data_IF_021114342162
#
_entry.id   IF_021114342162
#
_cell.length_a   1.000
_cell.length_b   1.000
_cell.length_c   1.000
_cell.angle_alpha   90.00
_cell.angle_beta   90.00
_cell.angle_gamma   90.00
#
_symmetry.space_group_name_H-M   'P 1'
#
loop_
_entity.id
_entity.type
_entity.pdbx_description
1 polymer ?
#
# COMPACT_ATOMS: atom_id res chain seq x y z
N UNK A 1 13.48 -41.38 -16.43
CA UNK A 1 13.39 -39.95 -15.76
C UNK A 1 13.64 -38.83 -16.31
N UNK A 2 13.26 -37.78 -17.05
CA UNK A 2 13.83 -37.03 -17.58
C UNK A 2 13.68 -35.57 -16.40
N UNK A 3 14.87 -35.56 -16.07
CA UNK A 3 15.62 -34.06 -15.19
C UNK A 3 15.18 -32.64 -16.38
N UNK A 4 13.78 -32.31 -15.79
CA UNK A 4 13.66 -31.06 -15.81
C UNK A 4 14.71 -30.35 -15.48
N UNK A 5 15.81 -29.93 -16.57
CA UNK A 5 16.90 -28.70 -15.94
C UNK A 5 16.93 -27.22 -16.30
N UNK A 6 15.39 -27.17 -16.38
CA UNK A 6 14.57 -25.85 -16.54
C UNK A 6 13.29 -25.40 -15.21
N UNK A 7 13.84 -24.29 -14.48
CA UNK A 7 12.28 -23.99 -13.84
C UNK A 7 11.25 -23.57 -14.88
N UNK A 8 9.94 -24.25 -14.18
CA UNK A 8 9.01 -23.90 -14.77
C UNK A 8 9.13 -22.10 -15.33
N UNK A 9 7.99 -22.00 -15.65
CA UNK A 9 8.17 -19.99 -15.91
C UNK A 9 7.55 -19.91 -14.95
N UNK A 10 8.62 -19.10 -14.18
CA UNK A 10 7.60 -18.56 -12.73
C UNK A 10 6.91 -17.38 -13.45
N UNK A 11 5.97 -17.10 -13.53
CA UNK A 11 4.89 -15.78 -13.62
C UNK A 11 5.21 -14.68 -12.71
N UNK A 12 6.21 -13.71 -12.06
CA UNK A 12 6.21 -12.91 -11.47
C UNK A 12 5.41 -11.36 -11.60
N UNK A 13 4.63 -11.46 -12.67
CA UNK A 13 3.43 -10.79 -13.04
C UNK A 13 2.54 -11.36 -12.38
N UNK A 14 2.25 -12.58 -11.66
CA UNK A 14 0.88 -13.64 -11.56
C UNK A 14 1.47 -13.09 -9.81
N UNK A 15 2.30 -13.20 -9.52
CA UNK A 15 2.78 -12.68 -8.11
C UNK A 15 2.31 -11.44 -7.44
N UNK A 16 2.83 -10.16 -8.73
CA UNK A 16 2.75 -9.10 -8.54
C UNK A 16 1.15 -8.70 -8.19
N UNK A 17 0.47 -9.38 -8.82
CA UNK A 17 -1.21 -9.27 -8.73
C UNK A 17 -1.68 -9.59 -7.61
N UNK A 18 -1.36 -11.14 -7.27
CA UNK A 18 -1.70 -11.24 -5.86
C UNK A 18 -1.33 -10.81 -4.72
N UNK A 19 -0.22 -9.97 -5.33
CA UNK A 19 0.45 -9.49 -3.69
C UNK A 19 -0.71 -8.17 -3.21
N UNK A 20 -0.25 -7.81 -4.28
CA UNK A 20 -1.10 -6.22 -4.71
C UNK A 20 -2.94 -6.09 -4.63
N UNK A 21 -3.60 -7.41 -4.93
CA UNK A 21 -4.33 -8.06 -4.59
C UNK A 21 -4.79 -7.95 -2.89
N UNK A 22 -3.76 -8.02 -2.20
CA UNK A 22 -3.64 -8.29 -0.67
C UNK A 22 -3.83 -6.88 0.02
N UNK A 23 -3.48 -6.20 -0.51
CA UNK A 23 -3.09 -4.58 -0.81
C UNK A 23 -3.94 -3.78 -1.04
N UNK A 24 -5.18 -3.99 -2.03
CA UNK A 24 -6.03 -3.62 -2.47
C UNK A 24 -7.52 -3.65 -1.31
N UNK A 25 -7.45 -5.18 -0.80
CA UNK A 25 -8.02 -5.83 0.28
C UNK A 25 -8.13 -5.07 1.60
N UNK A 26 -6.45 -4.88 1.89
CA UNK A 26 -6.13 -4.66 3.38
C UNK A 26 -6.86 -3.02 3.17
N UNK A 27 -6.52 -2.15 2.21
CA UNK A 27 -6.25 -0.83 2.02
C UNK A 27 -8.34 -0.83 2.50
N UNK A 28 -9.37 -1.39 1.60
CA UNK A 28 -11.02 -1.41 1.57
C UNK A 28 -11.59 -1.41 3.07
N UNK A 29 -10.41 -2.70 3.68
CA UNK A 29 -10.74 -2.62 5.45
C UNK A 29 -10.36 -1.64 6.36
N UNK A 30 -9.25 -0.42 5.68
CA UNK A 30 -9.07 0.04 6.38
C UNK A 30 -9.90 1.09 5.72
N UNK A 31 -10.02 1.67 5.06
CA UNK A 31 -11.23 2.37 4.64
C UNK A 31 -12.53 2.36 5.81
N UNK A 32 -12.72 1.07 5.75
CA UNK A 32 -13.78 -0.06 6.36
C UNK A 32 -13.66 0.88 8.04
N UNK A 33 -12.78 0.36 8.36
CA UNK A 33 -12.34 1.00 10.12
C UNK A 33 -12.67 2.79 10.55
N UNK A 34 -12.35 3.15 9.62
CA UNK A 34 -12.44 5.08 9.78
C UNK A 34 -14.03 5.47 9.11
N UNK A 35 -14.75 4.39 8.41
CA UNK A 35 -16.34 4.64 8.15
C UNK A 35 -16.84 4.43 9.02
N UNK A 36 -16.77 3.35 9.49
CA UNK A 36 -17.43 2.31 10.28
C UNK A 36 -17.01 1.53 11.87
N UNK A 37 -16.91 1.83 12.77
CA UNK A 37 -16.02 1.56 14.06
C UNK A 37 -16.90 0.21 14.60
N UNK A 38 -17.96 -0.32 14.20
CA UNK A 38 -18.62 -1.51 14.65
C UNK A 38 -17.79 -2.24 13.77
N UNK A 39 -17.24 -3.43 15.17
CA UNK A 39 -17.03 -4.71 15.11
C UNK A 39 -15.04 -4.12 14.59
N UNK A 40 -14.14 -3.21 15.29
CA UNK A 40 -13.35 -3.24 15.02
C UNK A 40 -11.99 -4.43 14.96
N UNK A 41 -12.69 -5.10 16.33
CA UNK A 41 -11.44 -6.02 16.72
C UNK A 41 -11.42 -6.83 15.32
N UNK A 42 -12.79 -7.37 14.78
CA UNK A 42 -13.00 -8.28 13.70
C UNK A 42 -11.52 -7.54 12.50
N UNK A 43 -12.60 -6.46 11.84
CA UNK A 43 -11.74 -5.54 10.43
C UNK A 43 -10.43 -5.64 11.15
N UNK A 44 -9.67 -5.41 12.45
CA UNK A 44 -8.18 -5.28 12.48
C UNK A 44 -7.22 -6.81 12.42
N UNK A 45 -8.36 -7.60 12.86
CA UNK A 45 -7.90 -9.14 13.02
C UNK A 45 -7.78 -9.46 11.69
N UNK A 46 -8.55 -9.27 10.63
CA UNK A 46 -8.51 -9.74 9.09
C UNK A 46 -7.76 -9.06 8.75
N UNK A 47 -6.77 -7.63 8.51
CA UNK A 47 -5.85 -6.76 7.97
C UNK A 47 -4.83 -7.50 8.91
N UNK A 48 -4.54 -8.14 9.86
CA UNK A 48 -3.45 -8.75 10.49
C UNK A 48 -3.42 -10.23 9.62
N UNK A 49 -4.68 -11.13 9.53
CA UNK A 49 -4.51 -12.21 8.38
C UNK A 49 -3.82 -12.13 7.09
N UNK A 50 -4.25 -10.74 6.47
CA UNK A 50 -4.29 -10.58 5.27
C UNK A 50 -2.08 -10.03 5.62
N UNK A 51 -2.10 -9.35 5.82
CA UNK A 51 -0.69 -8.99 5.95
C UNK A 51 -0.24 -10.12 6.53
N UNK A 52 -0.05 -11.47 7.14
CA UNK A 52 0.76 -12.89 7.02
C UNK A 52 0.38 -13.39 6.11
N UNK A 53 -0.56 -13.68 5.10
CA UNK A 53 -0.58 -14.21 3.84
C UNK A 53 0.44 -13.85 3.02
N UNK A 54 0.35 -11.91 3.24
CA UNK A 54 1.34 -11.35 2.34
C UNK A 54 2.76 -11.20 2.57
N UNK A 55 3.46 -11.46 3.70
CA UNK A 55 4.55 -11.98 4.31
C UNK A 55 4.55 -13.32 3.87
N UNK A 56 4.26 -14.67 3.62
CA UNK A 56 3.92 -15.46 2.87
C UNK A 56 4.23 -15.69 1.56
N UNK A 57 3.73 -14.91 0.82
CA UNK A 57 3.54 -14.69 -0.27
C UNK A 57 4.91 -14.30 -0.90
N UNK A 58 5.52 -12.74 -0.06
CA UNK A 58 7.01 -12.10 -0.52
C UNK A 58 8.24 -13.31 -0.58
N UNK A 59 7.95 -14.30 0.73
CA UNK A 59 9.17 -14.93 1.05
C UNK A 59 8.78 -16.23 -0.42
N UNK A 60 7.91 -16.30 -1.04
CA UNK A 60 7.59 -16.95 -2.12
C UNK A 60 7.84 -16.52 -3.55
N UNK A 61 8.00 -15.28 -3.25
CA UNK A 61 8.66 -14.31 -4.85
C UNK A 61 10.18 -14.51 -4.27
N UNK A 62 10.46 -14.23 -3.16
CA UNK A 62 12.03 -14.12 -2.97
C UNK A 62 12.68 -15.25 -2.98
N UNK A 63 12.24 -16.31 -2.89
CA UNK A 63 13.12 -18.05 -2.82
C UNK A 63 12.77 -18.27 -4.43
N UNK A 64 11.70 -17.78 -5.20
CA UNK A 64 11.61 -18.17 -6.44
C UNK A 64 12.36 -17.45 -6.99
N UNK A 65 12.65 -15.87 -6.88
CA UNK A 65 13.51 -14.92 -7.48
C UNK A 65 15.10 -15.54 -7.47
N UNK A 66 15.43 -16.08 -5.97
CA UNK A 66 16.54 -16.71 -6.23
C UNK A 66 16.96 -17.92 -6.75
N UNK A 67 15.87 -18.91 -7.03
CA UNK A 67 16.08 -20.23 -7.62
C UNK A 67 15.93 -19.81 -9.59
N UNK A 68 15.80 -18.53 -9.53
CA UNK A 68 15.10 -18.46 -11.39
C UNK A 68 16.63 -17.61 -11.72
N UNK A 69 17.47 -17.96 -12.63
CA UNK A 69 18.32 -17.76 -13.33
C UNK A 69 17.66 -16.31 -14.80
N UNK A 70 16.78 -16.75 -15.59
CA UNK A 70 16.42 -16.15 -15.91
C UNK A 70 14.94 -15.28 -15.82
N UNK A 71 15.10 -13.73 -15.70
CA UNK A 71 13.77 -12.95 -14.98
C UNK A 71 13.20 -12.15 -16.49
N UNK A 72 12.10 -12.17 -16.06
CA UNK A 72 11.15 -11.59 -17.36
C UNK A 72 11.18 -10.38 -17.09
N UNK A 73 12.17 -9.31 -16.25
CA UNK A 73 12.72 -8.00 -15.73
C UNK A 73 13.68 -8.24 -14.82
N UNK A 74 14.02 -7.10 -14.66
CA UNK A 74 15.17 -7.00 -13.71
C UNK A 74 15.28 -7.39 -12.57
N UNK A 75 16.38 -8.06 -12.22
CA UNK A 75 15.86 -8.80 -10.64
C UNK A 75 16.09 -7.89 -9.49
N UNK A 76 16.59 -7.08 -10.20
CA UNK A 76 15.97 -5.29 -8.98
C UNK A 76 15.27 -5.12 -8.60
N UNK A 77 13.84 -4.80 -9.96
CA UNK A 77 12.98 -4.37 -10.00
C UNK A 77 11.91 -5.55 -9.82
N UNK A 78 11.83 -6.57 -9.90
CA UNK A 78 11.36 -8.01 -9.40
C UNK A 78 11.44 -7.48 -7.29
N UNK A 79 12.34 -7.27 -6.87
CA UNK A 79 12.44 -7.43 -5.54
C UNK A 79 11.77 -5.78 -4.91
N UNK A 80 12.65 -4.81 -5.70
CA UNK A 80 11.97 -3.65 -5.18
C UNK A 80 10.20 -3.57 -5.12
N UNK A 81 9.98 -3.96 -6.48
CA UNK A 81 8.13 -4.02 -6.33
C UNK A 81 7.76 -5.02 -5.11
N UNK A 82 8.28 -6.38 -5.41
CA UNK A 82 7.43 -6.93 -3.78
C UNK A 82 7.80 -6.11 -2.63
N UNK A 83 9.25 -6.05 -2.20
CA UNK A 83 9.06 -5.12 -0.75
C UNK A 83 8.19 -3.83 -0.74
N UNK A 84 8.16 -3.10 -1.99
CA UNK A 84 7.40 -1.96 -1.54
C UNK A 84 5.81 -2.42 -1.50
N UNK A 85 5.19 -3.25 -2.14
CA UNK A 85 3.94 -4.14 -1.52
C UNK A 85 4.17 -4.59 -0.26
N UNK A 86 4.97 -5.45 0.41
CA UNK A 86 5.39 -5.27 1.61
C UNK A 86 5.19 -4.18 2.52
N UNK A 87 5.71 -3.66 2.19
CA UNK A 87 5.78 -2.40 3.37
C UNK A 87 4.21 -1.63 2.93
N UNK A 88 3.93 -1.50 2.19
CA UNK A 88 2.29 -1.15 2.24
C UNK A 88 1.61 -1.77 2.85
N UNK A 89 1.90 -2.85 2.74
CA UNK A 89 0.48 -3.73 3.60
C UNK A 89 1.26 -4.18 5.21
N UNK A 90 2.31 -3.88 5.57
CA UNK A 90 2.77 -3.72 6.99
C UNK A 90 2.05 -1.86 7.56
N UNK A 91 2.66 -0.92 6.66
CA UNK A 91 1.89 0.36 6.99
C UNK A 91 0.12 0.13 7.16
N UNK A 92 -0.56 -0.53 6.35
CA UNK A 92 -1.85 -0.74 6.65
C UNK A 92 -2.36 -1.40 7.78
N UNK A 93 -1.09 -2.58 8.23
CA UNK A 93 -1.78 -3.13 9.42
C UNK A 93 -1.21 -2.86 10.64
N UNK A 94 -0.11 -1.83 10.65
CA UNK A 94 0.71 -0.80 11.57
C UNK A 94 -0.94 0.76 12.16
N UNK A 95 -1.07 1.18 10.98
CA UNK A 95 -2.27 1.66 11.40
C UNK A 95 -3.20 0.97 11.86
N UNK A 96 -4.10 0.51 11.36
CA UNK A 96 -5.33 -0.56 11.62
C UNK A 96 -5.08 -1.65 13.17
N UNK A 97 -3.78 -1.50 13.70
CA UNK A 97 -3.63 -1.84 14.75
C UNK A 97 -3.70 -0.87 16.20
N UNK A 98 -3.03 0.31 15.46
CA UNK A 98 -3.06 1.25 16.10
C UNK A 98 -4.42 2.07 16.26
N UNK A 99 -5.37 2.37 15.39
CA UNK A 99 -7.09 2.24 15.63
C UNK A 99 -7.52 1.68 16.60
N UNK A 100 -7.24 0.44 16.78
CA UNK A 100 -7.77 -0.82 17.15
C UNK A 100 -7.65 -0.64 18.83
N UNK A 101 -5.94 -0.30 19.02
CA UNK A 101 -5.47 0.13 20.70
C UNK A 101 -5.58 1.13 20.96
N UNK A 102 -6.03 2.54 20.40
CA UNK A 102 -6.24 3.77 20.84
C UNK A 102 -7.49 4.24 21.49
N UNK A 103 -8.64 3.03 21.09
CA UNK A 103 -9.90 3.29 21.42
C UNK A 103 -10.49 4.76 20.78
N UNK A 104 -10.09 5.02 19.45
CA UNK A 104 -11.53 5.77 18.89
C UNK A 104 -12.39 5.43 18.55
N UNK A 105 -13.67 6.56 18.43
CA UNK A 105 -14.97 6.25 18.16
C UNK A 105 -15.21 6.99 16.94
N UNK A 106 -14.71 8.04 16.62
CA UNK A 106 -15.23 8.54 15.55
C UNK A 106 -13.28 8.89 14.79
N UNK A 107 -13.53 9.02 13.65
CA UNK A 107 -12.60 9.84 12.67
C UNK A 107 -13.14 11.16 11.99
N UNK A 108 -11.74 12.14 12.19
CA UNK A 108 -11.69 12.85 11.44
C UNK A 108 -12.40 12.77 10.03
N UNK A 109 -12.79 13.75 9.29
CA UNK A 109 -13.37 13.75 8.38
C UNK A 109 -12.75 13.76 6.90
N UNK A 110 -11.36 14.30 7.20
CA UNK A 110 -10.44 14.24 6.46
C UNK A 110 -9.40 13.25 6.72
N UNK A 111 -9.27 12.86 7.73
CA UNK A 111 -8.61 11.00 7.89
C UNK A 111 -9.41 10.09 7.04
N UNK A 112 -10.68 10.16 6.73
CA UNK A 112 -11.60 9.36 6.06
C UNK A 112 -11.21 9.70 4.63
N UNK A 113 -11.09 10.93 3.72
CA UNK A 113 -11.09 11.39 3.36
C UNK A 113 -9.04 10.80 2.04
N UNK A 114 -8.14 10.34 3.54
CA UNK A 114 -7.15 10.97 3.17
C UNK A 114 -7.12 8.88 2.38
N UNK A 115 -7.52 7.88 3.83
CA UNK A 115 -7.59 6.66 3.39
C UNK A 115 -8.74 6.39 2.03
N UNK A 116 -9.29 6.91 1.97
CA UNK A 116 -10.19 6.62 0.40
C UNK A 116 -9.10 7.18 -0.40
N UNK A 117 -8.43 8.23 -0.56
CA UNK A 117 -7.97 8.19 -1.77
C UNK A 117 -6.79 7.23 -1.82
N UNK A 118 -6.18 7.08 -0.27
CA UNK A 118 -5.12 5.77 -0.62
C UNK A 118 -5.54 4.24 -1.15
N UNK A 119 -6.64 4.15 -0.83
CA UNK A 119 -8.16 3.03 -1.85
C UNK A 119 -7.88 3.35 -3.15
N UNK A 120 -8.10 4.19 -3.33
CA UNK A 120 -8.41 4.53 -5.07
C UNK A 120 -6.93 4.56 -5.93
N UNK A 121 -6.17 4.92 -5.21
CA UNK A 121 -4.56 5.37 -5.46
C UNK A 121 -3.97 3.40 -5.50
N UNK A 122 -3.91 3.15 -4.74
CA UNK A 122 -3.85 1.92 -4.39
C UNK A 122 -3.65 0.86 -5.84
N UNK A 123 -5.72 0.75 -5.48
CA UNK A 123 -6.64 -0.36 -6.70
C UNK A 123 -5.90 0.57 -8.09
N UNK A 124 -5.67 1.96 -8.33
CA UNK A 124 -5.08 2.18 -9.97
C UNK A 124 -3.91 1.57 -10.17
N UNK A 125 -2.78 1.05 -9.15
CA UNK A 125 -1.87 0.64 -9.67
C UNK A 125 -1.80 -0.76 -9.90
N UNK A 126 -2.93 -1.25 -10.17
CA UNK A 126 -2.87 -2.78 -10.80
C UNK A 126 -2.68 -2.63 -12.34
N UNK A 127 -3.40 -1.89 -13.17
CA UNK A 127 -3.29 -1.01 -14.19
C UNK A 127 -1.90 -1.20 -15.08
N UNK A 128 -1.00 -0.47 -13.76
CA UNK A 128 0.42 -0.20 -14.41
C UNK A 128 1.25 -1.46 -14.15
N UNK A 129 0.81 -2.64 -13.16
CA UNK A 129 1.56 -4.19 -12.98
C UNK A 129 0.98 -4.72 -14.62
N UNK A 130 -0.31 -4.47 -14.93
CA UNK A 130 -0.78 -5.34 -16.00
C UNK A 130 0.27 -4.57 -17.47
N UNK A 131 0.27 -3.15 -17.19
CA UNK A 131 0.58 -2.82 -18.55
C UNK A 131 1.81 -3.15 -18.75
N UNK A 132 2.85 -3.25 -17.54
CA UNK A 132 4.58 -3.59 -17.64
C UNK A 132 4.40 -5.49 -17.73
N UNK A 133 3.49 -6.20 -17.31
CA UNK A 133 3.08 -7.31 -18.04
C UNK A 133 2.63 -7.69 -20.33
N UNK A 134 2.55 -6.82 -20.34
CA UNK A 134 2.12 -6.50 -21.36
C UNK A 134 3.64 -5.59 -22.68
N UNK A 135 4.08 -5.42 -22.13
CA UNK A 135 5.06 -4.06 -22.57
C UNK A 135 4.19 -3.07 -23.08
N UNK A 136 3.65 -2.99 -22.41
CA UNK A 136 2.85 -1.62 -22.73
C UNK A 136 3.53 -0.41 -21.38
N UNK A 137 2.96 0.67 -22.24
CA UNK A 137 3.44 2.04 -21.19
C UNK A 137 2.14 3.29 -21.33
N UNK A 138 1.38 3.77 -20.42
CA UNK A 138 0.55 4.74 -20.58
C UNK A 138 1.15 5.64 -19.03
N UNK A 139 1.64 6.95 -20.46
CA UNK A 139 2.16 7.94 -19.04
C UNK A 139 0.76 8.59 -18.55
N UNK A 140 -0.13 8.86 -19.36
CA UNK A 140 -1.48 9.77 -18.64
C UNK A 140 -1.92 8.97 -17.28
N UNK A 141 -1.66 7.95 -17.08
CA UNK A 141 -2.20 7.10 -15.52
C UNK A 141 -1.04 6.85 -14.68
N UNK A 142 0.42 6.78 -14.82
CA UNK A 142 1.55 7.23 -14.33
C UNK A 142 0.92 8.72 -13.33
N UNK A 143 0.96 9.45 -14.36
CA UNK A 143 1.12 10.98 -14.18
C UNK A 143 -0.24 11.45 -12.98
N UNK A 144 -1.57 10.21 -13.85
CA UNK A 144 -2.74 10.72 -12.34
C UNK A 144 -2.42 9.97 -11.15
N UNK A 145 -1.94 8.58 -10.84
CA UNK A 145 -1.38 8.10 -9.56
C UNK A 145 -0.47 8.87 -9.08
N UNK A 146 0.60 9.47 -9.76
CA UNK A 146 1.59 10.80 -9.31
C UNK A 146 0.87 11.75 -8.32
N UNK A 147 -0.14 12.50 -9.23
CA UNK A 147 -0.38 13.62 -8.99
C UNK A 147 -1.62 13.46 -7.83
N UNK A 148 -2.20 11.97 -7.66
CA UNK A 148 -3.33 12.11 -6.45
C UNK A 148 -1.91 11.60 -5.14
N UNK A 149 -0.81 10.95 -5.75
CA UNK A 149 -0.04 10.59 -4.31
C UNK A 149 0.65 11.90 -3.85
N UNK A 150 0.49 13.50 -4.79
CA UNK A 150 0.89 14.74 -4.27
C UNK A 150 -0.36 15.07 -3.41
N UNK A 151 -1.39 14.84 -4.01
CA UNK A 151 -2.84 15.68 -3.55
C UNK A 151 -2.77 15.36 -1.91
N UNK A 152 -3.01 13.94 -1.95
CA UNK A 152 -3.03 13.17 -0.85
C UNK A 152 -1.86 13.81 0.53
N UNK A 153 -0.91 13.66 0.34
CA UNK A 153 0.69 14.24 1.33
C UNK A 153 -0.04 15.64 1.44
N UNK A 154 -0.33 16.67 0.31
CA UNK A 154 -0.59 17.68 1.01
C UNK A 154 -1.86 17.88 1.52
N UNK A 155 -2.89 17.02 1.60
CA UNK A 155 -4.17 17.10 2.21
C UNK A 155 -3.89 16.25 3.74
N UNK A 156 -3.18 15.62 3.91
CA UNK A 156 -2.32 15.18 4.99
C UNK A 156 -1.54 16.18 5.78
N UNK A 157 -0.45 17.02 5.36
CA UNK A 157 0.09 18.21 6.11
C UNK A 157 -1.00 18.96 6.66
N UNK A 158 -2.11 19.47 6.03
CA UNK A 158 -2.63 20.40 5.74
C UNK A 158 -4.14 19.80 7.12
N UNK A 159 -4.67 18.95 7.15
CA UNK A 159 -5.16 17.95 8.00
C UNK A 159 -4.35 17.79 9.75
N UNK A 160 -2.68 17.82 9.27
CA UNK A 160 -2.08 17.70 9.90
C UNK A 160 -2.01 19.35 11.25
N UNK A 161 -2.02 20.34 10.73
CA UNK A 161 -2.12 21.41 10.71
C UNK A 161 -3.38 22.22 11.55
N UNK A 162 -4.56 21.34 11.21
CA UNK A 162 -5.89 21.93 11.48
C UNK A 162 -6.11 21.33 12.96
N UNK A 163 -5.42 19.71 12.71
CA UNK A 163 -5.63 19.08 14.41
C UNK A 163 -4.88 19.27 15.60
N UNK A 164 -3.75 20.30 15.21
CA UNK A 164 -2.95 20.96 16.31
C UNK A 164 -3.48 22.45 16.42
N UNK A 165 -4.05 23.06 15.46
CA UNK A 165 -4.57 24.02 15.90
C UNK A 165 -6.15 24.17 17.01
N UNK A 166 -6.88 22.89 16.28
CA UNK A 166 -7.72 22.38 17.24
C UNK A 166 -6.85 21.97 18.72
N UNK A 167 -6.41 21.61 19.16
CA UNK A 167 -5.56 21.58 20.25
C UNK A 167 -5.07 22.22 21.00
N UNK A 168 -4.87 23.28 20.64
CA UNK A 168 -3.86 24.48 20.79
C UNK A 168 -5.38 25.80 21.59
N UNK A 169 -6.71 25.37 20.63
CA UNK A 169 -7.32 26.29 21.14
C UNK A 169 -9.06 25.17 21.63
N UNK A 170 -8.30 24.22 22.30
CA UNK A 170 -8.68 23.57 23.52
C UNK A 170 -9.75 22.90 23.06
N UNK A 171 -10.39 22.68 21.52
CA UNK A 171 -11.34 21.88 20.96
C UNK A 171 -10.99 20.39 21.03
N UNK A 172 -9.96 19.77 20.78
CA UNK A 172 -9.56 18.52 20.60
C UNK A 172 -8.29 18.64 22.06
N UNK A 173 -8.90 17.24 22.96
CA UNK A 173 -7.64 16.60 23.81
C UNK A 173 -6.02 16.67 22.84
N UNK A 174 -5.44 17.16 23.68
CA UNK A 174 -3.88 16.96 23.36
C UNK A 174 -3.06 15.69 22.80
N UNK A 175 -3.65 14.55 23.67
CA UNK A 175 -3.12 13.30 23.75
C UNK A 175 -4.28 12.42 22.13
N UNK A 176 -5.41 12.77 22.42
CA UNK A 176 -6.13 12.85 20.53
C UNK A 176 -5.42 12.86 19.88
N UNK A 177 -4.61 14.11 20.00
CA UNK A 177 -4.14 15.11 18.51
C UNK A 177 -2.89 14.23 18.42
N UNK A 178 -2.04 13.97 19.65
CA UNK A 178 -0.95 13.12 19.32
C UNK A 178 -1.60 11.51 18.73
N UNK A 179 -2.54 11.16 19.35
CA UNK A 179 -2.69 9.82 18.83
C UNK A 179 -2.88 9.96 17.19
N UNK A 180 -3.79 10.88 16.77
CA UNK A 180 -3.79 11.36 14.87
C UNK A 180 -3.10 11.41 14.71
N UNK A 181 -1.62 12.33 15.10
CA UNK A 181 -0.72 12.59 14.59
C UNK A 181 0.22 11.44 13.90
N UNK A 182 0.02 10.77 15.16
CA UNK A 182 0.36 8.92 15.05
C UNK A 182 0.04 8.01 13.75
N UNK A 183 -1.20 8.80 13.41
CA UNK A 183 -1.60 8.07 12.42
C UNK A 183 -1.70 8.21 11.28
N UNK A 184 -1.48 10.01 11.28
CA UNK A 184 -1.23 10.69 9.83
C UNK A 184 0.67 10.28 9.44
N UNK A 185 1.23 10.13 10.87
CA UNK A 185 2.67 9.75 10.31
C UNK A 185 3.01 8.39 9.65
N UNK A 186 2.18 7.47 9.67
CA UNK A 186 1.77 6.39 9.04
C UNK A 186 0.97 6.06 7.78
N UNK A 187 -0.07 7.08 7.43
CA UNK A 187 -0.80 7.67 6.55
C UNK A 187 1.04 8.11 5.54
N UNK A 188 1.23 8.89 5.51
CA UNK A 188 2.24 9.91 5.11
C UNK A 188 3.30 8.54 4.12
N UNK A 189 3.47 7.65 5.02
CA UNK A 189 4.37 6.83 4.82
C UNK A 189 4.08 5.77 3.31
N UNK A 190 2.63 5.42 3.56
CA UNK A 190 2.14 4.50 2.87
C UNK A 190 1.95 5.50 1.42
N UNK A 191 1.28 6.98 1.56
CA UNK A 191 1.62 7.46 0.46
C UNK A 191 2.75 7.15 -0.53
N UNK A 192 4.01 7.72 0.49
CA UNK A 192 5.28 7.88 0.01
C UNK A 192 5.47 6.46 -0.44
N UNK A 193 5.03 5.30 -0.53
CA UNK A 193 5.87 4.05 -0.48
C UNK A 193 4.41 3.24 -1.99
N UNK A 194 3.28 4.20 -1.93
CA UNK A 194 2.51 4.08 -3.33
C UNK A 194 3.47 4.59 -4.30
N UNK A 195 3.92 6.10 -3.82
CA UNK A 195 3.98 6.69 -4.83
C UNK A 195 5.75 5.63 -5.49
N UNK A 196 6.71 5.47 -4.73
CA UNK A 196 7.87 4.21 -5.20
C UNK A 196 7.21 3.25 -5.46
N UNK A 197 6.42 2.55 -5.77
CA UNK A 197 5.48 1.50 -6.04
C UNK A 197 5.24 2.39 -7.87
N UNK A 198 5.00 2.97 -7.72
CA UNK A 198 4.76 3.43 -9.19
C UNK A 198 5.66 4.27 -9.77
N UNK A 199 6.42 4.76 -9.31
CA UNK A 199 8.17 5.03 -10.10
C UNK A 199 9.29 3.58 -10.11
N UNK A 200 9.05 2.51 -9.66
CA UNK A 200 9.30 1.10 -9.62
C UNK A 200 8.73 0.51 -10.90
N UNK A 201 7.60 0.89 -11.15
CA UNK A 201 6.43 -0.02 -12.24
C UNK A 201 7.00 0.69 -12.99
N UNK A 202 6.83 2.26 -13.29
CA UNK A 202 7.36 3.31 -14.31
C UNK A 202 8.89 2.78 -14.98
N UNK A 203 10.07 2.44 -13.95
CA UNK A 203 10.72 2.41 -14.33
C UNK A 203 10.96 0.62 -15.45
N UNK A 204 10.37 -0.03 -14.98
CA UNK A 204 9.88 -1.63 -15.35
C UNK A 204 9.79 -1.41 -16.48
N UNK A 205 8.55 -0.69 -16.88
CA UNK A 205 8.04 -0.50 -18.01
C UNK A 205 8.77 0.22 -18.90
N UNK A 206 9.52 0.89 -18.29
CA UNK A 206 10.56 1.90 -20.15
C UNK A 206 11.52 0.63 -19.83
N UNK A 207 11.87 0.18 -19.16
CA UNK A 207 13.45 -0.76 -19.52
C UNK A 207 12.80 -1.75 -20.36
N UNK A 208 11.58 -2.42 -20.13
CA UNK A 208 11.27 -3.70 -20.49
C UNK A 208 10.45 -3.58 -22.39
N UNK A 209 10.31 -2.42 -22.39
CA UNK A 209 9.65 -1.41 -23.63
C UNK A 209 10.65 -2.13 -24.88
#
# INVERSE_FOLDING_TARGET
>A
MAFSLFPKNIRFFDYFLQQHSLVVLASKILTEIFTDFTDLKGKCSRINQIEVDGNTLAREISRSLSMTFITPIDREDIYAICTELEEMLDLIQSVSTRVGLYGFHEAPASTRELVRDLELIIASQEEMIRFISTRTYHESVMNGILEACADGRRLLVVSLGELFEKADQGQLDFAEAIKLSQIYDRLEMLFNHAQKLSFTLEKAGIKSA
#
